data_IF_822022167585
#
_entry.id   IF_822022167585
#
_cell.length_a   1.000
_cell.length_b   1.000
_cell.length_c   1.000
_cell.angle_alpha   90.00
_cell.angle_beta   90.00
_cell.angle_gamma   90.00
#
_symmetry.space_group_name_H-M   'P 1'
#
loop_
_entity.id
_entity.type
_entity.pdbx_description
1 polymer ?
#
# COMPACT_ATOMS: atom_id res chain seq x y z
N UNK A 1 -7.44 12.02 -27.03
CA UNK A 1 -7.91 11.04 -26.11
C UNK A 1 -6.65 10.56 -25.80
N UNK A 2 -5.97 9.79 -26.23
CA UNK A 2 -4.36 9.60 -26.20
C UNK A 2 -3.44 10.07 -24.82
N UNK A 3 -3.28 11.47 -25.25
CA UNK A 3 -2.79 12.70 -25.11
C UNK A 3 -2.66 12.96 -23.38
N UNK A 4 -4.41 13.00 -23.35
CA UNK A 4 -5.23 13.32 -22.34
C UNK A 4 -4.67 12.34 -20.91
N UNK A 5 -4.79 10.95 -21.21
CA UNK A 5 -4.51 10.17 -20.33
C UNK A 5 -3.28 9.50 -20.04
N UNK A 6 -2.03 10.00 -21.06
CA UNK A 6 -0.48 10.00 -21.02
C UNK A 6 -0.21 11.17 -19.90
N UNK A 7 -1.04 12.65 -19.94
CA UNK A 7 -0.95 13.46 -19.07
C UNK A 7 -1.18 12.99 -17.57
N UNK A 8 -2.70 12.15 -17.39
CA UNK A 8 -3.03 11.55 -15.79
C UNK A 8 -2.32 10.83 -15.79
N UNK A 9 -1.57 9.98 -16.57
CA UNK A 9 -0.71 8.92 -16.09
C UNK A 9 1.00 9.28 -15.32
N UNK A 10 1.14 10.62 -16.17
CA UNK A 10 2.42 11.16 -15.35
C UNK A 10 1.81 11.91 -14.11
N UNK A 11 1.03 12.07 -13.95
CA UNK A 11 0.47 12.73 -12.59
C UNK A 11 0.12 12.05 -11.62
N UNK A 12 -0.29 10.51 -11.85
CA UNK A 12 -0.33 9.39 -11.19
C UNK A 12 1.10 8.43 -10.84
N UNK A 13 2.06 8.74 -11.78
CA UNK A 13 3.19 8.38 -11.56
C UNK A 13 4.00 9.38 -10.98
N UNK A 14 4.16 10.87 -10.85
CA UNK A 14 4.54 11.59 -10.27
C UNK A 14 4.20 11.79 -8.74
N UNK A 15 3.20 11.22 -8.31
CA UNK A 15 2.33 10.99 -6.75
C UNK A 15 3.00 10.31 -6.08
N UNK A 16 3.20 8.67 -7.14
CA UNK A 16 3.67 8.01 -6.81
C UNK A 16 5.23 8.12 -6.21
N UNK A 17 6.43 8.55 -7.35
CA UNK A 17 6.85 9.10 -6.80
C UNK A 17 7.73 10.03 -5.44
N UNK A 18 6.49 11.06 -5.60
CA UNK A 18 6.42 12.03 -4.31
C UNK A 18 5.87 10.90 -2.78
N UNK A 19 5.24 9.61 -3.06
CA UNK A 19 5.16 8.77 -1.96
C UNK A 19 6.73 8.31 -1.89
N UNK A 20 7.20 7.71 -2.60
CA UNK A 20 8.06 6.84 -2.47
C UNK A 20 9.84 7.65 -1.81
N UNK A 21 9.52 8.57 -2.48
CA UNK A 21 10.45 9.96 -1.70
C UNK A 21 10.37 10.60 -0.39
N UNK A 22 8.82 10.39 -0.23
CA UNK A 22 8.69 10.82 1.45
C UNK A 22 9.27 9.88 2.46
N UNK A 23 8.73 7.98 1.85
CA UNK A 23 9.08 7.16 2.78
C UNK A 23 11.01 7.16 2.89
N UNK A 24 12.12 7.53 2.26
CA UNK A 24 13.15 7.72 2.45
C UNK A 24 13.32 8.81 3.16
N UNK A 25 13.20 10.24 2.84
CA UNK A 25 13.26 11.58 2.84
C UNK A 25 12.83 12.49 4.07
N UNK A 26 10.82 11.92 3.92
CA UNK A 26 10.25 12.78 4.54
C UNK A 26 10.27 11.89 6.23
N UNK A 27 9.83 13.14 7.11
CA UNK A 27 10.07 13.15 8.29
C UNK A 27 9.06 12.22 9.25
N UNK A 28 8.06 12.11 8.68
CA UNK A 28 6.91 10.90 9.09
C UNK A 28 7.83 9.40 8.97
N UNK A 29 8.61 9.22 8.07
CA UNK A 29 9.13 7.51 8.27
C UNK A 29 10.29 7.66 9.21
N UNK A 30 11.21 8.68 9.84
CA UNK A 30 12.22 8.92 9.98
C UNK A 30 12.44 7.62 10.70
N UNK A 31 11.65 7.41 11.90
CA UNK A 31 12.66 5.72 12.86
C UNK A 31 12.64 4.61 12.15
N UNK A 32 12.32 4.39 11.06
CA UNK A 32 12.39 3.46 10.25
C UNK A 32 13.62 3.41 8.94
N UNK A 33 14.03 4.82 8.73
CA UNK A 33 15.22 5.09 7.41
C UNK A 33 16.26 4.05 7.47
N UNK A 34 16.35 3.75 6.31
CA UNK A 34 17.20 2.18 5.87
C UNK A 34 16.91 1.39 6.26
N UNK A 35 16.20 1.02 6.82
CA UNK A 35 15.04 -0.22 7.27
C UNK A 35 13.78 -0.11 6.00
N UNK A 36 13.69 0.63 5.22
CA UNK A 36 12.81 0.04 4.22
C UNK A 36 13.44 -0.79 3.39
N UNK A 37 12.41 -1.52 2.58
CA UNK A 37 12.76 -1.99 0.80
C UNK A 37 11.87 -1.69 -0.13
N UNK A 38 11.67 -0.89 -0.69
CA UNK A 38 10.18 -0.56 -1.57
C UNK A 38 10.41 -1.07 -2.95
N UNK A 39 9.15 -2.04 -3.72
CA UNK A 39 9.21 -2.59 -5.21
C UNK A 39 8.07 -1.70 -5.31
N UNK A 40 8.49 -0.69 -6.64
CA UNK A 40 7.55 -0.26 -7.63
C UNK A 40 7.19 -0.99 -8.61
N UNK A 41 5.95 -1.52 -8.91
CA UNK A 41 5.12 -1.98 -9.61
C UNK A 41 4.71 -1.19 -10.58
N UNK A 42 4.97 -0.91 -12.04
CA UNK A 42 4.16 -0.39 -13.31
C UNK A 42 3.75 -0.73 -13.87
N UNK A 43 2.70 -1.26 -14.15
CA UNK A 43 1.63 -2.07 -15.26
C UNK A 43 1.33 -0.69 -16.05
N UNK A 44 1.55 -0.69 -17.03
CA UNK A 44 1.11 0.47 -18.15
C UNK A 44 -0.26 -0.77 -19.15
N UNK A 45 -1.45 -0.17 -18.71
CA UNK A 45 -2.50 -0.69 -20.37
C UNK A 45 -3.18 -1.89 -19.66
N UNK A 46 -4.77 -1.98 -19.05
CA UNK A 46 -5.23 -2.56 -19.34
C UNK A 46 -6.39 -1.58 -19.35
N UNK A 47 -7.21 -0.94 -20.78
CA UNK A 47 -8.05 0.16 -20.84
C UNK A 47 -7.37 1.77 -20.35
N UNK A 48 -8.77 2.38 -19.91
CA UNK A 48 -8.62 3.65 -19.60
C UNK A 48 -8.48 4.04 -18.37
N UNK A 49 -8.41 2.46 -17.19
CA UNK A 49 -7.43 2.39 -15.89
C UNK A 49 -6.02 2.60 -15.65
N UNK A 50 -5.54 3.23 -14.89
CA UNK A 50 -3.98 3.49 -14.70
C UNK A 50 -3.46 2.61 -13.39
N UNK A 51 -2.91 1.51 -14.00
CA UNK A 51 -2.50 0.53 -12.47
C UNK A 51 -0.74 1.30 -11.97
N UNK A 52 -0.65 1.44 -10.88
CA UNK A 52 0.11 1.76 -10.30
C UNK A 52 0.39 0.79 -8.46
N UNK A 53 1.48 0.27 -8.39
CA UNK A 53 1.91 -0.46 -7.33
C UNK A 53 3.07 0.06 -6.43
N UNK A 54 3.07 0.31 -5.00
CA UNK A 54 4.58 0.19 -4.56
C UNK A 54 4.13 -1.01 -3.50
N UNK A 55 4.94 -1.79 -3.20
CA UNK A 55 4.97 -3.15 -2.30
C UNK A 55 6.18 -2.45 -1.44
N UNK A 56 5.57 -2.15 -0.03
CA UNK A 56 7.10 -1.56 0.87
C UNK A 56 6.61 -2.40 2.16
N UNK A 57 7.86 -2.46 2.65
CA UNK A 57 8.38 -3.43 4.06
C UNK A 57 9.40 -2.96 4.44
N UNK A 58 9.34 -3.16 5.95
CA UNK A 58 10.83 -3.17 7.03
C UNK A 58 11.35 -4.63 6.74
N UNK A 59 12.88 -4.16 6.74
CA UNK A 59 14.03 -5.55 6.56
C UNK A 59 13.97 -6.50 7.56
N UNK A 60 13.06 -5.91 8.75
CA UNK A 60 13.18 -6.98 9.89
C UNK A 60 11.94 -7.41 10.07
N UNK A 61 10.71 -7.20 9.21
CA UNK A 61 9.94 -8.06 9.11
C UNK A 61 10.02 -9.35 8.74
N UNK A 62 9.36 -10.74 8.96
CA UNK A 62 9.09 -11.65 8.16
C UNK A 62 8.72 -11.46 6.87
N UNK A 63 9.54 -12.65 5.97
CA UNK A 63 9.21 -12.48 4.67
C UNK A 63 7.80 -12.30 4.08
N UNK A 64 7.51 -11.83 2.85
CA UNK A 64 5.89 -11.83 2.48
C UNK A 64 4.99 -10.99 2.93
N UNK A 65 5.22 -10.69 4.24
CA UNK A 65 4.63 -8.63 4.87
C UNK A 65 4.98 -7.80 4.09
N UNK A 66 3.81 -7.14 3.67
CA UNK A 66 4.36 -5.86 2.87
C UNK A 66 2.75 -5.04 3.57
N UNK A 67 2.88 -3.58 3.70
CA UNK A 67 2.06 -2.52 3.14
C UNK A 67 1.61 -2.24 1.75
N UNK A 68 0.85 -2.46 0.52
CA UNK A 68 0.63 -1.98 -0.69
C UNK A 68 0.30 -0.53 -1.18
N UNK A 69 0.54 0.48 -1.30
CA UNK A 69 0.05 1.69 -2.06
C UNK A 69 -0.29 1.08 -2.95
N UNK A 70 -1.75 1.61 -3.38
CA UNK A 70 -2.24 0.76 -4.77
C UNK A 70 -3.42 1.70 -5.19
N UNK A 71 -2.90 1.51 -6.44
CA UNK A 71 -3.83 2.40 -7.80
C UNK A 71 -4.20 1.64 -9.25
N UNK A 72 -5.56 1.26 -9.10
CA UNK A 72 -6.09 1.01 -10.34
C UNK A 72 -7.20 1.49 -10.63
N UNK A 73 -8.37 0.57 -10.64
CA UNK A 73 -9.86 1.96 -10.43
C UNK A 73 -9.67 2.57 -9.46
N UNK A 74 -9.71 1.92 -8.00
CA UNK A 74 -9.42 2.55 -6.84
C UNK A 74 -8.24 3.15 -6.52
N UNK A 75 -7.70 4.08 -5.55
CA UNK A 75 -6.28 4.42 -4.52
C UNK A 75 -6.87 3.91 -3.25
N UNK A 76 -5.73 3.00 -2.72
CA UNK A 76 -5.98 2.39 -1.34
C UNK A 76 -4.20 2.20 -0.80
N UNK A 77 -4.45 1.83 0.44
CA UNK A 77 -3.46 1.53 1.03
C UNK A 77 -3.46 0.51 2.19
N UNK A 78 -2.83 -1.24 2.00
CA UNK A 78 -3.42 -1.95 2.34
C UNK A 78 -2.27 -3.24 2.71
N UNK A 79 -2.20 -3.27 3.67
CA UNK A 79 -1.17 -4.19 3.96
C UNK A 79 -1.90 -5.75 4.06
N UNK A 80 -1.23 -6.83 3.75
CA UNK A 80 -1.28 -8.11 3.55
C UNK A 80 0.04 -9.24 3.11
N UNK A 81 0.19 -10.23 3.17
CA UNK A 81 1.01 -11.49 3.43
C UNK A 81 -0.02 -12.41 1.85
N UNK A 82 1.23 -12.90 1.47
CA UNK A 82 1.15 -14.19 0.31
C UNK A 82 0.98 -15.19 1.05
N UNK A 83 1.68 -15.46 2.29
CA UNK A 83 1.20 -16.96 2.93
C UNK A 83 0.68 -16.98 4.24
N UNK A 84 -1.04 -17.83 3.78
CA UNK A 84 -1.51 -17.67 4.99
C UNK A 84 -1.01 -18.34 6.65
N UNK A 85 -0.23 -19.36 6.57
CA UNK A 85 0.60 -19.45 7.93
C UNK A 85 0.95 -18.17 8.45
N UNK A 86 1.91 -17.07 8.18
CA UNK A 86 2.34 -16.25 8.78
C UNK A 86 0.66 -14.97 9.30
N UNK A 87 -0.41 -15.34 8.51
CA UNK A 87 -1.40 -14.71 9.55
C UNK A 87 -1.90 -15.93 10.56
N UNK A 88 -2.06 -17.18 10.65
CA UNK A 88 -2.16 -17.73 11.62
C UNK A 88 -1.12 -18.01 12.59
N UNK A 89 -0.04 -17.91 12.64
CA UNK A 89 1.48 -17.69 13.49
C UNK A 89 1.00 -16.03 13.98
N UNK A 90 1.02 -15.07 13.50
CA UNK A 90 0.86 -13.67 13.60
C UNK A 90 -0.20 -12.77 14.72
N UNK A 91 -1.39 -12.97 13.88
CA UNK A 91 -2.48 -12.44 14.10
C UNK A 91 -3.55 -13.52 15.18
N UNK A 92 -4.48 -12.57 15.76
CA UNK A 92 -5.43 -12.94 16.32
C UNK A 92 -6.86 -13.40 16.00
N UNK A 93 -6.96 -13.55 14.71
CA UNK A 93 -8.23 -13.28 13.51
C UNK A 93 -7.95 -14.66 12.19
N UNK A 94 -8.84 -15.17 11.97
CA UNK A 94 -8.72 -16.00 10.93
C UNK A 94 -8.11 -14.87 9.49
N UNK A 95 -7.46 -15.51 8.71
CA UNK A 95 -7.05 -14.97 7.30
C UNK A 95 -7.79 -14.96 6.82
N UNK A 96 -8.25 -13.29 6.51
CA UNK A 96 -9.17 -12.57 5.48
C UNK A 96 -8.71 -12.83 3.97
N UNK A 97 -8.96 -13.22 2.95
CA UNK A 97 -8.35 -13.11 1.96
C UNK A 97 -8.72 -11.66 1.06
N UNK A 98 -7.72 -11.01 0.45
CA UNK A 98 -7.70 -9.85 0.10
C UNK A 98 -8.74 -9.97 -1.19
N UNK A 99 -9.48 -8.97 -1.40
CA UNK A 99 -10.40 -8.62 -2.51
C UNK A 99 -10.10 -8.63 -3.68
N UNK A 100 -8.86 -7.73 -4.22
CA UNK A 100 -8.58 -7.75 -5.52
C UNK A 100 -7.37 -9.05 -5.75
N UNK A 101 -6.50 -9.45 -4.77
CA UNK A 101 -5.59 -10.05 -4.86
C UNK A 101 -4.98 -11.33 -4.84
N UNK A 102 -5.37 -12.37 -5.70
CA UNK A 102 -5.66 -13.62 -6.06
C UNK A 102 -4.26 -14.12 -4.78
N UNK A 103 -4.39 -15.39 -3.85
CA UNK A 103 -3.84 -15.96 -3.20
C UNK A 103 -2.69 -14.93 -2.11
N UNK A 104 -3.52 -14.12 -1.50
CA UNK A 104 -3.39 -13.27 -1.03
C UNK A 104 -4.21 -12.78 0.57
N UNK A 105 -3.67 -12.31 1.45
CA UNK A 105 -4.25 -12.07 2.37
C UNK A 105 -4.12 -10.94 3.52
N UNK A 106 -4.98 -10.22 4.22
CA UNK A 106 -4.62 -8.88 4.53
C UNK A 106 -3.62 -9.18 5.98
N UNK A 107 -2.89 -8.37 6.64
CA UNK A 107 -2.46 -8.48 7.54
C UNK A 107 -2.40 -7.47 8.54
N UNK A 108 -3.48 -7.37 9.20
CA UNK A 108 -3.78 -6.35 10.20
C UNK A 108 -4.97 -7.22 10.89
N UNK A 109 -5.50 -6.57 12.41
CA UNK A 109 -5.94 -6.55 13.38
C UNK A 109 -7.42 -5.32 13.10
N UNK A 110 -7.53 -5.01 12.50
CA UNK A 110 -8.70 -4.07 12.34
C UNK A 110 -9.75 -4.58 11.70
N UNK A 111 -10.98 -4.39 11.89
CA UNK A 111 -12.13 -4.91 11.73
C UNK A 111 -13.01 -4.60 10.17
N UNK A 112 -12.83 -3.46 9.91
CA UNK A 112 -13.31 -2.84 8.92
C UNK A 112 -12.17 -2.59 7.78
N UNK A 113 -12.09 -3.94 7.10
CA UNK A 113 -10.96 -3.78 6.65
C UNK A 113 -11.26 -3.49 4.93
N UNK A 114 -12.18 -3.22 5.11
CA UNK A 114 -12.37 -3.05 3.01
C UNK A 114 -12.75 -0.82 3.09
N UNK A 115 -13.44 -0.23 4.04
CA UNK A 115 -14.08 0.67 3.82
C UNK A 115 -13.21 1.79 4.10
N UNK A 116 -11.93 1.87 5.72
CA UNK A 116 -10.78 2.12 6.01
C UNK A 116 -9.85 2.47 5.35
N UNK A 117 -9.29 1.74 4.31
CA UNK A 117 -8.50 1.46 3.23
C UNK A 117 -8.49 2.00 2.21
N UNK A 118 -9.35 2.63 1.71
CA UNK A 118 -9.73 3.61 0.27
C UNK A 118 -9.16 4.77 0.81
N UNK A 119 -8.82 5.75 -0.18
CA UNK A 119 -7.95 7.03 0.04
C UNK A 119 -9.40 7.65 -1.51
N UNK A 120 -9.25 6.68 -2.47
CA UNK A 120 -10.65 6.97 -3.83
C UNK A 120 -11.13 5.99 -4.10
N UNK A 121 -12.35 5.97 -3.85
CA UNK A 121 -13.22 4.95 -4.66
C UNK A 121 -13.12 4.40 -6.16
N UNK A 122 -12.58 4.96 -6.95
CA UNK A 122 -12.66 5.02 -8.24
C UNK A 122 -12.28 6.39 -9.39
N UNK A 123 -11.81 6.46 -10.19
CA UNK A 123 -11.45 7.40 -10.85
C UNK A 123 -9.84 7.55 -11.19
N UNK A 124 -9.21 8.80 -11.44
CA UNK A 124 -7.85 8.92 -12.07
C UNK A 124 -7.31 9.81 -11.29
N UNK A 125 -8.39 11.05 -10.49
CA UNK A 125 -7.93 12.69 -10.18
C UNK A 125 -7.32 12.45 -8.78
N UNK A 126 -6.68 11.32 -9.32
CA UNK A 126 -5.29 12.06 -7.37
C UNK A 126 -4.65 13.22 -7.30
N UNK A 127 -5.56 13.67 -5.87
CA UNK A 127 -4.68 15.06 -5.61
C UNK A 127 -3.23 14.71 -4.55
N UNK A 128 -3.04 15.95 -4.05
CA UNK A 128 -2.17 15.99 -3.01
C UNK A 128 -2.50 15.75 -1.86
N UNK A 129 -4.03 15.46 -1.55
CA UNK A 129 -4.37 15.50 -0.34
C UNK A 129 -4.67 14.17 -0.60
N UNK A 130 -4.52 13.30 -1.47
CA UNK A 130 -5.01 12.21 -1.77
C UNK A 130 -3.42 11.38 -1.12
N UNK A 131 -2.32 11.71 -1.67
CA UNK A 131 -0.56 11.87 -1.41
C UNK A 131 -0.67 11.43 -0.09
N UNK A 132 -0.69 12.77 0.87
CA UNK A 132 -0.89 13.13 2.29
C UNK A 132 -1.54 11.88 3.03
N UNK A 133 -2.90 11.22 2.98
CA UNK A 133 -3.70 10.43 3.27
C UNK A 133 -2.84 8.71 3.14
N UNK A 134 -2.19 8.97 1.77
CA UNK A 134 -1.51 7.53 1.69
C UNK A 134 -0.42 7.62 2.56
N UNK A 135 0.25 8.54 2.54
CA UNK A 135 1.73 8.50 3.31
C UNK A 135 1.10 8.00 5.31
N UNK A 136 -0.05 8.59 5.31
CA UNK A 136 -0.38 9.24 6.68
C UNK A 136 -0.86 7.21 7.54
N UNK A 137 -2.07 6.89 5.84
CA UNK A 137 -2.52 5.35 6.29
C UNK A 137 -1.07 4.45 6.15
N UNK A 138 -0.10 4.30 5.31
CA UNK A 138 0.64 3.95 4.95
C UNK A 138 1.72 3.58 6.45
N UNK A 139 1.67 5.20 7.44
CA UNK A 139 2.51 4.96 8.35
C UNK A 139 1.46 4.10 9.69
N UNK A 140 0.39 4.38 9.61
CA UNK A 140 -0.81 3.35 10.40
C UNK A 140 -0.72 1.91 10.45
N UNK A 141 -0.32 1.82 9.47
CA UNK A 141 0.12 0.15 9.18
C UNK A 141 0.91 0.15 9.45
N UNK A 142 2.17 0.45 9.11
CA UNK A 142 3.55 -0.12 9.62
C UNK A 142 3.59 0.18 11.02
N UNK A 143 3.08 1.09 11.83
CA UNK A 143 3.09 0.81 13.34
C UNK A 143 2.07 -0.31 13.90
N UNK A 144 0.77 -0.47 13.10
CA UNK A 144 -0.05 -1.61 13.66
C UNK A 144 0.83 -2.93 13.11
N UNK A 145 1.58 -3.14 12.02
CA UNK A 145 2.50 -4.50 11.75
C UNK A 145 3.59 -4.34 12.71
N UNK A 146 4.54 -3.29 12.91
CA UNK A 146 5.27 -3.77 14.46
C UNK A 146 4.69 -3.93 15.42
N UNK A 147 3.43 -3.46 16.04
CA UNK A 147 3.00 -3.84 17.16
C UNK A 147 2.33 -5.30 17.16
N UNK A 148 1.58 -5.83 15.65
CA UNK A 148 1.79 -7.47 15.89
C UNK A 148 2.95 -8.19 16.10
N UNK A 149 3.85 -7.88 15.07
CA UNK A 149 4.96 -8.85 15.63
C UNK A 149 5.81 -8.81 16.68
N UNK A 150 5.51 -7.51 18.12
CA UNK A 150 5.94 -7.42 18.99
C UNK A 150 5.40 -8.11 19.85
N UNK A 151 3.96 -8.84 19.76
CA UNK A 151 3.34 -9.34 20.30
C UNK A 151 3.06 -10.80 21.00
N UNK A 152 4.45 -10.93 19.58
CA UNK A 152 5.08 -12.53 19.81
C UNK A 152 6.13 -12.99 19.90
#
# INVERSE_FOLDING_TARGET
MSEHINIITQQIESKFNDIENNIFSGTIFSQWRGSFEVKKVYLKKENADIKCDLDIRLKNWPEGIFVKVYKHKALAVLPYVKDQQVCEEYLSTEATPCKFWKDAFYFSNMTDLDQDRYVLLEGNNMSDEDTDICLSKLKTHIEEINTILANR
#
